data_IF_355757289932
#
_entry.id   IF_355757289932
#
_cell.length_a   1.000
_cell.length_b   1.000
_cell.length_c   1.000
_cell.angle_alpha   90.00
_cell.angle_beta   90.00
_cell.angle_gamma   90.00
#
_symmetry.space_group_name_H-M   'P 1'
#
loop_
_entity.id
_entity.type
_entity.pdbx_description
1 polymer ?
#
# COMPACT_ATOMS: atom_id res chain seq x y z
N UNK A 1 33.71 -7.29 12.55
CA UNK A 1 32.78 -6.34 13.78
C UNK A 1 31.54 -6.22 13.46
N UNK A 2 30.27 -7.24 13.46
CA UNK A 2 29.11 -6.84 12.72
C UNK A 2 28.59 -6.57 13.81
N UNK A 3 27.77 -5.11 13.80
CA UNK A 3 26.89 -4.55 14.14
C UNK A 3 25.51 -5.11 14.39
N UNK A 4 25.35 -5.89 15.42
CA UNK A 4 24.10 -6.73 16.21
C UNK A 4 23.01 -5.60 15.98
N UNK A 5 22.41 -5.44 14.72
CA UNK A 5 21.37 -5.15 14.28
C UNK A 5 20.17 -5.62 14.73
N UNK A 6 19.77 -4.73 16.23
CA UNK A 6 18.82 -5.33 17.07
C UNK A 6 17.36 -6.12 16.23
N UNK A 7 17.22 -7.35 16.44
CA UNK A 7 16.21 -7.78 15.14
C UNK A 7 15.06 -7.57 16.10
N UNK A 8 13.86 -7.22 15.35
CA UNK A 8 12.17 -6.88 15.93
C UNK A 8 11.32 -7.82 15.67
N UNK A 9 11.69 -8.78 14.79
CA UNK A 9 10.83 -10.41 14.70
C UNK A 9 11.43 -10.73 13.82
N UNK A 10 12.08 -12.52 14.25
CA UNK A 10 12.85 -13.74 13.16
C UNK A 10 11.80 -15.07 13.30
N UNK A 11 12.03 -15.09 12.17
CA UNK A 11 11.40 -16.65 11.67
C UNK A 11 12.84 -17.12 11.01
N UNK A 12 12.01 -18.72 10.99
CA UNK A 12 13.47 -19.63 10.05
C UNK A 12 13.95 -19.17 8.64
N UNK A 13 13.31 -17.95 8.30
CA UNK A 13 13.24 -17.59 6.56
C UNK A 13 13.35 -15.86 6.86
N UNK A 14 12.68 -15.09 7.79
CA UNK A 14 12.49 -14.07 7.98
C UNK A 14 13.14 -13.19 9.01
N UNK A 15 14.30 -12.14 8.71
CA UNK A 15 15.07 -11.75 9.47
C UNK A 15 13.91 -9.97 9.84
N UNK A 16 13.07 -9.51 10.78
CA UNK A 16 12.62 -7.98 10.45
C UNK A 16 13.54 -7.30 11.69
N UNK A 17 14.08 -6.32 10.83
CA UNK A 17 15.13 -5.27 11.38
C UNK A 17 14.49 -4.00 11.77
N UNK A 18 14.80 -3.08 12.31
CA UNK A 18 13.97 -2.14 12.29
C UNK A 18 14.85 -1.11 11.58
N UNK A 19 13.56 -0.17 10.66
CA UNK A 19 14.21 0.92 9.20
C UNK A 19 14.86 1.67 10.00
N UNK A 20 15.91 1.87 9.29
CA UNK A 20 17.22 3.29 9.79
C UNK A 20 17.26 4.25 8.47
N UNK A 21 17.11 5.20 8.50
CA UNK A 21 17.49 6.68 7.55
C UNK A 21 18.43 6.15 6.52
N UNK A 22 19.23 5.34 6.85
CA UNK A 22 20.57 5.04 5.55
C UNK A 22 19.68 3.79 4.77
N UNK A 23 18.79 3.20 5.18
CA UNK A 23 17.80 2.16 4.18
C UNK A 23 17.08 2.95 3.27
N UNK A 24 16.94 4.28 3.82
CA UNK A 24 16.21 4.95 2.44
C UNK A 24 16.87 4.73 0.76
N UNK A 25 18.08 5.11 0.83
CA UNK A 25 18.71 4.70 -0.39
C UNK A 25 18.05 3.22 -1.18
N UNK A 26 18.28 2.30 -0.37
CA UNK A 26 18.45 0.61 -1.02
C UNK A 26 16.54 0.67 -1.08
N UNK A 27 15.72 1.36 -0.51
CA UNK A 27 14.28 1.08 -0.60
C UNK A 27 13.68 1.90 -1.80
N UNK A 28 14.76 3.02 -1.95
CA UNK A 28 14.33 3.83 -3.57
C UNK A 28 15.05 2.98 -4.72
N UNK A 29 16.00 2.15 -5.05
CA UNK A 29 16.41 1.24 -5.42
C UNK A 29 15.13 0.11 -5.57
N UNK A 30 15.09 -0.45 -4.57
CA UNK A 30 13.74 -1.41 -4.55
C UNK A 30 12.68 -1.05 -5.14
N UNK A 31 11.88 0.18 -4.81
CA UNK A 31 11.10 0.74 -5.58
C UNK A 31 11.68 0.97 -6.94
N UNK A 32 12.47 1.73 -7.31
CA UNK A 32 12.85 1.65 -8.96
C UNK A 32 12.85 0.08 -9.58
N UNK A 33 12.85 -1.27 -9.14
CA UNK A 33 12.79 -2.28 -9.42
C UNK A 33 11.72 -2.91 -9.66
N UNK A 34 10.56 -2.05 -8.56
CA UNK A 34 9.28 -2.87 -9.15
C UNK A 34 8.67 -2.93 -10.51
N UNK A 35 8.31 -4.20 -10.60
CA UNK A 35 7.71 -4.27 -12.26
C UNK A 35 7.19 -3.35 -13.10
N UNK A 36 7.24 -2.70 -13.80
CA UNK A 36 7.12 -1.57 -14.48
C UNK A 36 5.79 -1.47 -15.12
N UNK A 37 5.90 -3.15 -15.68
CA UNK A 37 4.77 -4.15 -16.62
C UNK A 37 3.48 -3.98 -15.74
N UNK A 38 3.06 -3.56 -14.32
CA UNK A 38 2.25 -3.37 -13.52
C UNK A 38 2.01 -2.49 -13.04
N UNK A 39 1.58 -0.86 -13.61
CA UNK A 39 1.09 0.39 -12.89
C UNK A 39 0.01 0.32 -12.11
N UNK A 40 -0.17 0.86 -11.22
CA UNK A 40 -1.83 1.42 -11.07
C UNK A 40 -3.07 1.72 -11.93
N UNK A 41 -2.41 2.14 -13.50
CA UNK A 41 -3.66 2.37 -14.26
C UNK A 41 -3.56 1.37 -15.31
N UNK A 42 -2.83 0.30 -15.44
CA UNK A 42 -3.34 -0.97 -15.69
C UNK A 42 -4.40 -1.90 -15.32
N UNK A 43 -4.48 -1.58 -14.09
CA UNK A 43 -5.92 -2.27 -13.36
C UNK A 43 -7.12 -1.52 -13.50
N UNK A 44 -7.05 -0.15 -13.23
CA UNK A 44 -8.04 0.61 -14.16
C UNK A 44 -8.41 0.39 -15.61
N UNK A 45 -7.62 0.48 -16.37
CA UNK A 45 -7.80 0.01 -17.87
C UNK A 45 -8.64 -1.50 -17.79
N UNK A 46 -8.19 -2.11 -17.48
CA UNK A 46 -8.47 -3.62 -17.29
C UNK A 46 -9.65 -3.69 -16.98
N UNK A 47 -10.26 -2.69 -15.81
CA UNK A 47 -11.77 -2.54 -14.76
C UNK A 47 -12.36 -1.88 -15.96
N UNK A 48 -12.04 -1.16 -16.93
CA UNK A 48 -12.68 -0.28 -18.03
C UNK A 48 -12.64 -1.30 -18.85
N UNK A 49 -12.23 -2.13 -19.29
CA UNK A 49 -12.75 -2.43 -20.65
C UNK A 49 -13.34 -3.89 -20.32
N UNK A 50 -13.78 -4.63 -19.04
CA UNK A 50 -14.47 -5.49 -18.47
C UNK A 50 -15.98 -4.79 -18.55
N UNK A 51 -16.38 -3.52 -18.92
CA UNK A 51 -17.70 -2.89 -18.38
C UNK A 51 -17.67 -2.57 -17.31
N UNK A 52 -16.74 -2.30 -16.52
CA UNK A 52 -16.90 -1.85 -14.96
C UNK A 52 -17.18 -0.28 -15.00
N UNK A 53 -18.11 0.08 -14.49
CA UNK A 53 -18.59 1.52 -14.59
C UNK A 53 -18.17 1.93 -12.55
N UNK A 54 -17.77 1.51 -11.80
CA UNK A 54 -17.08 1.76 -10.41
C UNK A 54 -16.27 1.08 -9.63
N UNK A 55 -15.47 1.65 -8.90
CA UNK A 55 -14.39 0.77 -8.05
C UNK A 55 -14.49 0.71 -6.83
N UNK A 56 -14.35 0.10 -6.41
CA UNK A 56 -13.98 0.27 -4.86
C UNK A 56 -12.70 -0.32 -4.11
N UNK A 57 -12.45 1.04 -3.19
CA UNK A 57 -10.66 0.26 -2.33
C UNK A 57 -10.69 0.27 -1.00
N UNK A 58 -10.69 0.07 -0.37
CA UNK A 58 -10.44 -0.80 1.25
C UNK A 58 -9.25 0.34 1.99
N UNK A 59 -9.17 0.82 2.40
CA UNK A 59 -7.72 1.04 3.38
C UNK A 59 -7.89 1.31 4.30
N UNK A 60 -6.63 0.92 5.89
CA UNK A 60 -7.05 1.44 6.78
C UNK A 60 -6.73 2.73 7.24
N UNK A 61 -7.19 3.12 8.09
CA UNK A 61 -6.99 4.86 8.47
C UNK A 61 -5.84 5.33 8.76
N UNK A 62 -4.70 4.45 9.03
CA UNK A 62 -3.67 4.47 9.43
C UNK A 62 -3.40 4.93 8.52
N UNK A 63 -3.11 4.11 7.03
CA UNK A 63 -2.53 4.33 5.81
C UNK A 63 -2.47 5.11 5.40
N UNK A 64 -1.42 5.99 5.76
CA UNK A 64 -1.68 7.99 5.14
C UNK A 64 -0.97 7.70 3.41
N UNK A 65 0.04 6.81 3.07
CA UNK A 65 0.65 6.61 1.91
C UNK A 65 -0.62 6.06 1.02
N UNK A 66 -1.17 5.01 1.62
CA UNK A 66 -2.20 4.67 0.43
C UNK A 66 -3.37 5.28 0.14
N UNK A 67 -3.49 5.90 1.42
CA UNK A 67 -4.98 7.07 1.03
C UNK A 67 -4.44 8.44 0.33
N UNK A 68 -3.47 8.57 0.01
CA UNK A 68 -2.65 9.56 -0.66
C UNK A 68 -2.69 8.97 -2.16
N UNK A 69 -2.40 7.35 -2.72
CA UNK A 69 -2.27 7.07 -3.59
C UNK A 69 -3.61 6.93 -4.00
N UNK A 70 -4.53 6.47 -3.34
CA UNK A 70 -6.32 6.47 -4.33
C UNK A 70 -6.53 7.98 -4.50
N UNK A 71 -6.01 8.95 -3.40
CA UNK A 71 -6.65 10.51 -3.93
C UNK A 71 -6.03 10.51 -5.00
N UNK A 72 -4.91 10.38 -5.65
CA UNK A 72 -4.32 10.79 -6.84
C UNK A 72 -4.66 10.01 -7.64
N UNK A 73 -5.14 8.93 -7.83
CA UNK A 73 -5.85 8.22 -8.70
C UNK A 73 -7.36 8.08 -8.77
N UNK A 74 -7.61 9.09 -8.03
CA UNK A 74 -8.96 9.64 -8.21
C UNK A 74 -9.84 8.98 -7.62
N UNK A 75 -9.68 8.11 -6.75
CA UNK A 75 -10.86 7.82 -5.50
C UNK A 75 -10.95 8.72 -4.52
N UNK A 76 -11.94 9.04 -4.15
CA UNK A 76 -12.94 9.60 -3.14
C UNK A 76 -13.45 8.84 -1.90
N UNK A 77 -12.92 9.14 -0.51
CA UNK A 77 -13.06 8.34 0.52
C UNK A 77 -14.39 8.41 0.56
N UNK A 78 -15.33 7.79 1.31
CA UNK A 78 -16.82 7.20 1.59
C UNK A 78 -16.63 7.92 2.92
N UNK A 79 -18.51 8.39 3.23
CA UNK A 79 -18.79 8.28 4.72
C UNK A 79 -18.55 6.73 5.08
N UNK A 80 -18.45 5.56 4.58
CA UNK A 80 -18.56 4.39 4.97
C UNK A 80 -17.34 3.78 5.52
N UNK A 81 -16.86 3.18 6.69
CA UNK A 81 -15.78 2.98 8.17
C UNK A 81 -16.48 1.83 8.46
N UNK A 82 -15.61 0.76 8.83
CA UNK A 82 -15.34 -0.42 9.27
C UNK A 82 -14.44 -0.85 10.54
N UNK A 83 -15.01 -0.72 11.92
CA UNK A 83 -14.05 -0.67 13.04
C UNK A 83 -13.61 -2.37 13.15
N UNK A 84 -12.28 -2.52 12.90
CA UNK A 84 -11.96 -4.03 13.15
C UNK A 84 -10.38 -3.98 13.88
N UNK A 85 -10.79 -4.25 15.43
CA UNK A 85 -9.79 -4.75 16.45
C UNK A 85 -9.21 -5.84 15.77
N UNK A 86 -8.06 -5.82 16.29
CA UNK A 86 -7.37 -5.01 16.84
C UNK A 86 -6.48 -4.26 15.70
N UNK A 87 -6.36 -4.34 14.80
CA UNK A 87 -6.00 -3.28 13.12
C UNK A 87 -6.31 -2.01 13.35
N UNK A 88 -7.43 -1.60 13.52
CA UNK A 88 -8.01 0.08 13.41
C UNK A 88 -9.34 0.09 12.20
N UNK A 89 -9.95 1.24 11.88
CA UNK A 89 -10.54 1.22 11.17
C UNK A 89 -10.35 1.43 9.71
N UNK A 90 -10.91 0.26 8.86
CA UNK A 90 -11.14 0.27 7.38
C UNK A 90 -11.92 1.54 7.04
N UNK A 91 -11.30 2.14 6.01
CA UNK A 91 -11.49 2.99 5.17
C UNK A 91 -12.50 2.49 4.42
N UNK A 92 -13.49 3.27 2.97
CA UNK A 92 -13.99 3.10 2.00
C UNK A 92 -13.77 3.73 1.26
N UNK A 93 -12.93 3.85 -0.26
CA UNK A 93 -13.14 4.85 -0.91
C UNK A 93 -13.50 4.47 -2.76
N UNK A 94 -14.27 5.30 -3.44
CA UNK A 94 -14.68 4.58 -4.25
C UNK A 94 -14.39 5.62 -5.93
N UNK A 95 -14.10 5.22 -6.83
CA UNK A 95 -13.73 5.71 -8.19
C UNK A 95 -14.99 5.42 -9.30
N UNK A 96 -15.20 6.56 -9.64
CA UNK A 96 -15.84 5.93 -11.28
C UNK A 96 -15.05 6.16 -12.53
N UNK A 97 -15.05 4.95 -13.27
CA UNK A 97 -14.35 4.35 -13.92
C UNK A 97 -14.67 5.04 -15.50
#
# INVERSE_FOLDING_TARGET
MTAEHDVVHQTRRLLLRPWQAGHAAVEHELRTERDPRVPPHRRLDRARSAGHERLWASVWDWNTASRRVLAKLGFTETAWTEFRPPYGTTLYATRRL
#
